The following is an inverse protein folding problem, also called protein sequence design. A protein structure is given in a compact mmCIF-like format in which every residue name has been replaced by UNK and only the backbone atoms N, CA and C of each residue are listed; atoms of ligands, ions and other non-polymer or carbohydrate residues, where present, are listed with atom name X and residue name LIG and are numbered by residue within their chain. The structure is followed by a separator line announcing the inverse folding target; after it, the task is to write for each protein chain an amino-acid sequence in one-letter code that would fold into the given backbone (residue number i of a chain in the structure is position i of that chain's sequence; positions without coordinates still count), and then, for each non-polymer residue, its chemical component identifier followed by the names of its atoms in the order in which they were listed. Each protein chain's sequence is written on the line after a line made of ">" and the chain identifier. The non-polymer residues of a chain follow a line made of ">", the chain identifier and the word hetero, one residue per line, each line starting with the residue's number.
data_IF_034994018247
#
_entry.id   IF_034994018247
#
_cell.length_a   1.000
_cell.length_b   1.000
_cell.length_c   1.000
_cell.angle_alpha   90.00
_cell.angle_beta   90.00
_cell.angle_gamma   90.00
#
_symmetry.space_group_name_H-M   'P 1'
#
loop_
_entity.id
_entity.type
_entity.pdbx_description
1 polymer ?
#
# COMPACT_ATOMS: atom_id res chain seq x y z
N UNK A 1 5.94 7.55 11.07
CA UNK A 1 6.10 8.46 9.67
C UNK A 1 6.07 8.09 8.44
N UNK A 2 5.56 8.45 7.27
CA UNK A 2 5.47 7.75 6.02
C UNK A 2 5.57 9.14 4.87
N UNK A 3 6.73 8.56 3.70
CA UNK A 3 6.72 10.07 2.28
C UNK A 3 6.41 9.04 1.07
N UNK A 4 5.21 9.28 0.31
CA UNK A 4 5.06 8.90 -0.67
C UNK A 4 5.57 9.39 -2.18
N UNK A 5 6.19 8.67 -2.95
CA UNK A 5 6.58 9.06 -4.48
C UNK A 5 7.55 10.40 -4.28
N UNK A 6 8.52 10.44 -3.14
CA UNK A 6 9.54 11.73 -3.32
C UNK A 6 10.27 11.95 -4.76
N UNK A 7 10.11 11.07 -5.29
CA UNK A 7 10.93 11.35 -7.06
C UNK A 7 10.16 11.25 -7.97
N UNK A 8 10.75 11.39 -9.12
CA UNK A 8 9.62 10.87 -10.56
C UNK A 8 9.89 9.16 -10.50
N UNK A 9 8.85 8.46 -11.06
CA UNK A 9 8.90 6.99 -11.63
C UNK A 9 10.14 6.44 -11.84
N UNK A 10 11.06 7.05 -12.78
CA UNK A 10 11.58 6.55 -12.99
C UNK A 10 12.92 6.51 -13.04
N UNK A 11 13.17 7.37 -11.67
CA UNK A 11 14.33 8.16 -11.11
C UNK A 11 15.19 6.77 -10.31
N UNK A 12 14.98 6.11 -10.03
CA UNK A 12 15.62 5.15 -9.58
C UNK A 12 16.96 5.50 -8.74
N UNK A 13 18.05 6.35 -8.81
CA UNK A 13 19.29 6.75 -8.50
C UNK A 13 18.67 7.83 -7.52
N UNK A 14 17.44 8.78 -7.97
CA UNK A 14 17.44 9.50 -6.58
C UNK A 14 17.15 8.82 -5.63
N UNK A 15 15.67 7.89 -5.81
CA UNK A 15 15.73 7.13 -5.12
C UNK A 15 16.39 6.18 -3.96
N UNK A 16 17.18 5.15 -5.04
CA UNK A 16 18.34 5.01 -3.82
C UNK A 16 19.21 5.80 -3.14
N UNK A 17 19.41 7.26 -3.42
CA UNK A 17 20.28 8.42 -2.94
C UNK A 17 19.74 8.19 -1.94
N UNK A 18 18.05 9.02 -1.88
CA UNK A 18 17.08 9.05 -0.32
C UNK A 18 17.10 8.10 0.10
N UNK A 19 16.92 6.68 0.00
CA UNK A 19 16.86 5.64 0.66
C UNK A 19 18.52 5.38 1.39
N UNK A 20 19.88 5.79 1.33
CA UNK A 20 20.77 6.15 2.25
C UNK A 20 20.85 6.65 2.96
N UNK A 21 20.13 7.62 3.19
CA UNK A 21 20.24 8.84 4.16
C UNK A 21 19.01 8.93 4.67
N UNK A 22 18.08 8.25 4.27
CA UNK A 22 16.39 8.56 5.16
C UNK A 22 16.73 7.56 6.59
N UNK A 23 16.06 8.49 7.33
CA UNK A 23 15.62 7.55 9.12
C UNK A 23 15.05 6.11 8.76
N UNK A 24 15.98 5.65 9.44
CA UNK A 24 15.66 4.08 9.63
C UNK A 24 13.99 3.83 9.91
N UNK A 25 13.33 4.65 10.35
CA UNK A 25 12.04 4.12 10.92
C UNK A 25 10.87 5.29 9.54
N UNK A 26 11.64 5.77 8.97
CA UNK A 26 11.39 6.59 7.72
C UNK A 26 10.31 5.32 6.70
N UNK A 27 9.30 5.13 6.66
CA UNK A 27 8.28 4.43 5.80
C UNK A 27 8.53 5.49 3.87
N UNK A 28 9.05 4.65 3.40
CA UNK A 28 9.49 5.42 2.11
C UNK A 28 8.51 4.65 1.12
N UNK A 29 7.20 5.42 0.72
CA UNK A 29 6.05 4.26 -0.07
C UNK A 29 6.62 4.75 -2.02
N UNK A 30 6.26 3.65 -2.40
CA UNK A 30 6.37 3.61 -3.46
C UNK A 30 5.13 3.24 -4.25
N UNK A 31 4.49 4.41 -5.44
CA UNK A 31 2.85 4.20 -6.01
C UNK A 31 3.91 4.19 -7.28
N UNK A 32 4.07 5.24 -7.84
CA UNK A 32 4.27 5.44 -9.34
C UNK A 32 5.35 4.63 -9.82
N UNK A 33 6.20 4.53 -8.70
CA UNK A 33 7.86 3.89 -8.97
C UNK A 33 7.24 2.22 -8.91
N UNK A 34 6.27 1.73 -8.35
CA UNK A 34 6.23 0.17 -7.98
C UNK A 34 5.02 -0.10 -8.96
N UNK A 35 4.15 0.95 -9.19
CA UNK A 35 2.74 0.76 -9.90
C UNK A 35 1.74 -1.05 -9.83
N UNK A 36 1.89 -1.78 -8.32
CA UNK A 36 1.48 -2.79 -8.02
C UNK A 36 1.83 -3.81 -9.27
N UNK A 37 2.98 -3.72 -9.63
CA UNK A 37 3.89 -4.80 -10.55
C UNK A 37 5.08 -5.56 -10.13
N UNK A 38 5.34 -6.74 -10.60
CA UNK A 38 5.87 -7.72 -9.58
C UNK A 38 7.27 -7.29 -9.61
N UNK A 39 8.03 -6.95 -11.43
CA UNK A 39 9.48 -6.91 -11.73
C UNK A 39 9.46 -5.57 -10.84
N UNK A 40 8.92 -4.42 -10.80
CA UNK A 40 9.11 -2.87 -10.33
C UNK A 40 9.31 -3.29 -9.14
N UNK A 41 9.01 -4.20 -8.51
CA UNK A 41 8.72 -4.62 -7.06
C UNK A 41 10.35 -5.33 -6.63
N UNK A 42 10.20 -6.31 -7.28
CA UNK A 42 11.48 -6.88 -7.03
C UNK A 42 13.12 -6.02 -7.51
N UNK A 43 12.88 -5.39 -8.23
CA UNK A 43 14.12 -4.65 -8.98
C UNK A 43 13.80 -3.57 -7.55
N UNK A 44 13.35 -2.72 -7.06
CA UNK A 44 13.07 -1.81 -5.56
C UNK A 44 13.47 -2.97 -4.50
N UNK A 45 13.38 -4.10 -4.35
CA UNK A 45 13.82 -4.54 -3.39
C UNK A 45 15.65 -5.06 -4.10
N UNK A 46 15.99 -5.22 -4.70
CA UNK A 46 17.57 -5.62 -5.18
C UNK A 46 18.52 -4.52 -5.25
N UNK A 47 17.69 -3.25 -5.17
CA UNK A 47 18.23 -1.84 -5.39
C UNK A 47 17.86 -0.75 -4.53
N UNK A 48 17.14 -1.73 -3.18
CA UNK A 48 17.09 -0.71 -2.05
C UNK A 48 16.84 0.28 -2.26
N UNK A 49 15.39 0.66 -3.10
CA UNK A 49 15.22 2.07 -3.52
C UNK A 49 13.42 2.39 -2.68
N UNK A 50 13.03 1.58 -1.85
CA UNK A 50 11.78 1.92 -1.19
C UNK A 50 11.58 0.69 -0.04
N UNK A 51 11.09 0.98 0.76
CA UNK A 51 10.89 0.05 1.74
C UNK A 51 9.41 -0.32 2.38
N UNK A 52 8.38 0.37 1.13
CA UNK A 52 6.84 -0.09 1.07
C UNK A 52 6.63 0.06 -0.04
N UNK A 53 5.42 -0.35 -0.70
CA UNK A 53 4.28 -0.06 -1.29
C UNK A 53 2.86 -0.25 -1.49
N UNK A 54 2.57 1.12 -2.35
CA UNK A 54 1.16 1.29 -2.84
C UNK A 54 0.45 0.18 -3.60
N UNK A 55 -0.38 -0.50 -2.60
CA UNK A 55 -1.27 -1.56 -3.36
C UNK A 55 -2.94 -0.94 -3.97
N UNK A 56 -2.55 -0.55 -5.26
CA UNK A 56 -3.51 -0.82 -6.67
C UNK A 56 -4.18 -1.63 -7.07
N UNK A 57 -5.42 -2.54 -6.96
CA UNK A 57 -5.70 -3.67 -7.50
C UNK A 57 -5.75 -3.22 -9.39
N UNK A 58 -6.73 -2.27 -9.35
CA UNK A 58 -6.51 -1.96 -10.78
C UNK A 58 -5.60 -1.39 -11.28
N UNK A 59 -4.47 -0.94 -10.69
CA UNK A 59 -2.95 -1.08 -11.63
C UNK A 59 -2.53 -2.44 -12.10
N UNK A 60 -3.08 -3.14 -11.38
CA UNK A 60 -2.58 -4.37 -11.66
C UNK A 60 -3.64 -5.54 -12.51
N UNK A 61 -4.96 -5.24 -12.76
CA UNK A 61 -6.03 -5.91 -12.93
C UNK A 61 -6.54 -6.68 -12.23
N UNK A 62 -6.02 -7.68 -12.00
CA UNK A 62 -6.70 -8.89 -11.59
C UNK A 62 -6.12 -9.03 -9.97
N UNK A 63 -7.32 -10.09 -9.16
CA UNK A 63 -7.16 -9.57 -7.63
C UNK A 63 -5.94 -10.80 -7.42
N UNK A 64 -5.70 -11.56 -7.79
CA UNK A 64 -4.71 -12.81 -7.62
C UNK A 64 -3.76 -12.02 -7.88
N UNK A 65 -2.60 -11.99 -9.00
CA UNK A 65 -2.06 -11.20 -8.99
C UNK A 65 -1.54 -10.13 -8.42
N UNK A 66 -2.67 -8.96 -8.13
CA UNK A 66 -1.99 -7.94 -6.84
C UNK A 66 -2.30 -8.69 -5.40
N UNK A 67 -2.75 -10.01 -4.84
CA UNK A 67 -2.06 -10.66 -4.13
C UNK A 67 -0.69 -11.14 -4.04
N UNK A 68 -0.55 -11.77 -5.43
CA UNK A 68 1.19 -11.77 -5.23
C UNK A 68 2.20 -10.80 -5.31
N UNK A 69 1.96 -9.88 -5.61
CA UNK A 69 2.45 -8.65 -5.42
C UNK A 69 2.77 -8.38 -3.96
N UNK A 70 1.58 -8.22 -3.18
CA UNK A 70 1.70 -7.82 -1.82
C UNK A 70 2.05 -8.61 -1.11
N UNK A 71 2.00 -10.46 -1.23
CA UNK A 71 2.95 -11.29 -0.36
C UNK A 71 4.35 -11.45 -0.70
N UNK A 72 4.77 -11.16 -2.02
CA UNK A 72 5.95 -10.61 -2.35
C UNK A 72 6.69 -9.44 -1.74
N UNK A 73 5.97 -8.38 -1.33
CA UNK A 73 6.46 -7.63 -0.83
C UNK A 73 7.03 -7.68 0.97
N UNK A 74 5.52 -8.42 1.45
CA UNK A 74 5.65 -9.28 2.61
C UNK A 74 6.75 -10.11 2.98
N UNK A 75 7.08 -10.81 1.98
CA UNK A 75 8.44 -11.78 2.09
C UNK A 75 9.69 -11.36 2.31
N UNK A 76 9.74 -10.15 1.64
CA UNK A 76 10.61 -8.90 1.58
C UNK A 76 10.79 -8.27 2.55
N UNK A 77 10.19 -8.13 3.75
CA UNK A 77 9.90 -6.84 4.28
C UNK A 77 9.61 -5.36 4.21
N UNK A 78 8.89 -5.26 2.58
CA UNK A 78 8.60 -4.52 2.66
C UNK A 78 6.71 -4.38 3.33
N UNK A 79 6.05 -3.02 3.90
CA UNK A 79 4.90 -2.48 4.25
C UNK A 79 4.44 -2.31 3.16
N UNK A 80 3.13 -2.94 3.58
CA UNK A 80 2.23 -2.67 2.31
C UNK A 80 0.85 -1.95 2.96
N UNK A 81 0.48 -0.74 1.98
CA UNK A 81 -0.55 -0.11 1.69
C UNK A 81 -1.46 -0.30 0.58
N UNK A 82 -2.49 -0.90 1.11
CA UNK A 82 -3.72 -0.98 -0.14
C UNK A 82 -4.31 0.17 -0.08
N UNK A 83 -4.66 0.62 -1.53
CA UNK A 83 -5.32 2.28 -1.86
C UNK A 83 -6.42 2.08 -2.79
N UNK A 84 -7.14 3.03 -2.36
CA UNK A 84 -8.06 3.81 -3.36
C UNK A 84 -7.08 4.70 -4.28
N UNK A 85 -8.54 4.80 -5.49
CA UNK A 85 -7.98 5.58 -6.02
C UNK A 85 -8.09 6.96 -6.40
N UNK A 86 -8.19 8.39 -7.09
CA UNK A 86 -8.35 9.69 -6.92
C UNK A 86 -9.85 9.32 -7.10
N UNK A 87 -10.60 8.53 -8.48
CA UNK A 87 -12.04 8.68 -8.90
C UNK A 87 -12.08 7.11 -8.30
N UNK A 88 -13.17 7.03 -6.92
CA UNK A 88 -13.76 5.74 -6.53
C UNK A 88 -15.24 5.52 -6.65
N UNK A 89 -15.76 5.12 -6.02
CA UNK A 89 -17.03 4.54 -6.46
C UNK A 89 -17.48 4.01 -4.94
N UNK A 90 -18.74 3.79 -4.13
CA UNK A 90 -19.39 3.47 -3.24
C UNK A 90 -19.33 2.04 -2.86
N UNK A 91 -18.28 1.31 -3.90
CA UNK A 91 -17.94 -0.33 -3.42
C UNK A 91 -16.88 -0.16 -2.45
N UNK A 92 -17.17 -0.91 -1.66
CA UNK A 92 -16.03 -0.95 -0.10
C UNK A 92 -14.76 -2.61 -0.41
N UNK A 93 -15.41 -3.51 -1.33
CA UNK A 93 -14.24 -4.04 -1.04
C UNK A 93 -13.02 -3.95 -0.94
N UNK A 94 -12.35 -3.05 -0.94
CA UNK A 94 -10.78 -2.40 -1.01
C UNK A 94 -10.54 -2.50 0.79
N UNK A 95 -11.73 -2.96 1.44
CA UNK A 95 -11.51 -2.56 3.17
C UNK A 95 -11.42 -4.01 3.29
N UNK A 96 -11.90 -5.31 2.49
CA UNK A 96 -12.41 -6.13 2.71
C UNK A 96 -10.56 -7.25 2.30
N UNK A 97 -10.03 -6.65 1.18
CA UNK A 97 -9.15 -7.45 1.19
C UNK A 97 -7.89 -6.70 1.68
N UNK A 98 -7.92 -5.12 2.25
CA UNK A 98 -6.69 -4.77 3.48
C UNK A 98 -7.41 -5.35 4.59
N UNK A 99 -8.04 -6.05 4.99
CA UNK A 99 -8.25 -6.71 6.21
C UNK A 99 -8.15 -8.04 6.06
N UNK A 100 -8.71 -9.09 5.12
CA UNK A 100 -8.30 -10.18 4.63
C UNK A 100 -6.99 -10.67 4.05
N UNK A 101 -6.04 -9.67 3.40
CA UNK A 101 -4.87 -9.94 3.07
C UNK A 101 -4.03 -9.49 4.05
N UNK A 102 -4.35 -8.87 5.15
CA UNK A 102 -3.29 -8.42 6.45
C UNK A 102 -2.72 -7.55 5.96
N UNK A 103 -3.07 -6.37 5.27
CA UNK A 103 -2.03 -5.36 4.24
C UNK A 103 -1.52 -4.85 5.38
N UNK A 104 -2.17 -4.23 6.88
CA UNK A 104 -1.59 -3.41 7.35
C UNK A 104 -1.30 -2.08 7.72
N UNK A 105 -1.30 -1.35 6.58
CA UNK A 105 -2.17 -0.08 6.25
C UNK A 105 -3.68 -0.10 5.20
N UNK A 106 -3.90 0.44 5.00
CA UNK A 106 -4.88 1.31 3.72
C UNK A 106 -5.04 2.71 3.84
N UNK A 107 -5.12 3.48 2.58
CA UNK A 107 -5.48 4.81 2.44
C UNK A 107 -6.67 4.90 1.64
N UNK A 108 -7.67 5.50 1.86
CA UNK A 108 -8.77 5.47 1.06
C UNK A 108 -9.56 6.73 1.21
N UNK A 109 -8.44 7.64 1.56
CA UNK A 109 -8.93 9.19 1.60
C UNK A 109 -9.26 9.70 2.46
N UNK A 110 -9.98 11.28 2.74
CA UNK A 110 -10.52 11.83 3.58
C UNK A 110 -11.98 10.86 4.41
N UNK A 111 -12.79 11.41 5.72
CA UNK A 111 -13.37 10.75 6.43
C UNK A 111 -14.98 11.93 5.80
N UNK A 112 -14.39 12.13 4.54
CA UNK A 112 -15.23 13.03 3.56
C UNK A 112 -15.92 12.60 2.00
N UNK A 113 -16.76 13.01 1.84
CA UNK A 113 -17.15 12.23 0.46
C UNK A 113 -18.34 10.39 0.85
N UNK A 114 -18.99 10.13 0.04
CA UNK A 114 -20.18 8.80 0.22
C UNK A 114 -18.46 7.79 -0.25
N UNK A 115 -17.97 7.72 -1.70
CA UNK A 115 -17.15 6.75 -2.14
C UNK A 115 -15.99 6.77 -0.86
N UNK A 116 -16.00 7.67 -0.06
CA UNK A 116 -14.58 7.25 0.92
C UNK A 116 -15.13 6.59 2.32
N UNK A 117 -16.31 7.07 2.69
CA UNK A 117 -16.53 6.46 3.79
C UNK A 117 -17.23 5.55 3.64
N UNK A 118 -17.71 4.89 2.91
CA UNK A 118 -17.95 3.55 2.32
C UNK A 118 -17.73 2.67 2.86
N UNK A 119 -15.92 2.94 2.99
CA UNK A 119 -14.35 1.95 3.34
C UNK A 119 -14.18 2.31 4.64
N UNK A 120 -14.66 3.21 5.06
CA UNK A 120 -14.26 3.59 6.73
C UNK A 120 -15.40 2.43 7.29
N UNK A 121 -16.86 2.70 6.52
CA UNK A 121 -17.64 2.54 7.13
C UNK A 121 -17.55 0.84 7.44
N UNK A 122 -17.26 -0.27 6.46
CA UNK A 122 -16.62 -1.27 6.58
C UNK A 122 -15.86 -2.10 7.03
N UNK A 123 -14.79 -0.61 7.16
CA UNK A 123 -13.67 -1.45 8.44
C UNK A 123 -14.43 -1.17 9.75
N UNK A 124 -15.10 -0.52 10.14
CA UNK A 124 -15.72 -0.58 11.42
C UNK A 124 -16.92 -1.59 11.56
N UNK A 125 -17.51 -1.82 10.73
CA UNK A 125 -18.37 -3.26 10.38
C UNK A 125 -17.55 -4.45 10.52
N UNK A 126 -16.60 -4.92 9.94
CA UNK A 126 -15.72 -5.84 10.06
C UNK A 126 -14.95 -5.74 11.43
N UNK A 127 -14.93 -4.60 12.12
CA UNK A 127 -14.00 -4.96 13.47
C UNK A 127 -15.06 -5.04 14.36
N UNK A 128 -16.50 -5.00 14.08
CA UNK A 128 -17.95 -5.34 14.98
C UNK A 128 -18.21 -6.38 14.74
N UNK A 129 -17.56 -7.08 13.19
CA UNK A 129 -18.57 -8.64 13.13
C UNK A 129 -17.25 -9.69 13.18
N UNK A 130 -15.88 -9.20 13.09
CA UNK A 130 -15.10 -10.60 12.45
C UNK A 130 -13.77 -10.57 14.11
N UNK A 131 -13.35 -11.25 14.26
CA UNK A 131 -11.92 -11.37 14.66
C UNK A 131 -10.65 -10.86 14.48
N UNK A 132 -10.68 -9.43 14.69
CA UNK A 132 -9.92 -8.09 14.00
C UNK A 132 -8.57 -7.82 15.08
N UNK A 133 -7.23 -7.60 14.73
CA UNK A 133 -6.57 -7.17 15.30
C UNK A 133 -5.82 -5.74 14.79
N UNK A 134 -5.80 -4.48 15.48
CA UNK A 134 -4.80 -3.30 14.81
C UNK A 134 -3.19 -3.79 14.77
N UNK A 135 -3.10 -3.84 13.88
CA UNK A 135 -1.23 -4.40 13.47
C UNK A 135 -0.37 -3.21 13.82
N UNK A 136 -0.85 -1.71 13.79
CA UNK A 136 0.46 -0.90 14.49
C UNK A 136 1.36 -0.99 14.00
N UNK A 137 1.54 -0.52 12.56
CA UNK A 137 2.81 -0.56 11.74
C UNK A 137 3.58 0.23 11.45
N UNK A 138 4.01 1.34 12.58
CA UNK A 138 4.86 1.97 13.45
C UNK A 138 5.52 1.75 14.60
N UNK A 139 5.17 0.96 15.18
CA UNK A 139 5.35 0.68 16.81
C UNK A 139 7.23 -0.30 16.74
#
# INVERSE_FOLDING_TARGET
>A
LSIEDPFAEDDWSAWQQFMQVAPKRLQVLGDDLLTTNLNRLNKAIAENSANAILIKANQNGLVTSTLNVLKQARANNFNTVVSARSGETEDSWLADLATGWRAGQIKVGSTHGSERTAKWNRLLELEATEESSFANPFN
#
